data_IF_174325573190
#
_entry.id   IF_174325573190
#
_cell.length_a   1.000
_cell.length_b   1.000
_cell.length_c   1.000
_cell.angle_alpha   90.00
_cell.angle_beta   90.00
_cell.angle_gamma   90.00
#
_symmetry.space_group_name_H-M   'P 1'
#
loop_
_entity.id
_entity.type
_entity.pdbx_description
1 polymer ?
#
# COMPACT_ATOMS: atom_id res chain seq x y z
N UNK A 1 23.03 -18.47 -2.38
CA UNK A 1 21.73 -18.46 -1.14
C UNK A 1 21.21 -19.82 -1.75
N UNK A 2 20.75 -20.86 -0.87
CA UNK A 2 19.63 -22.05 -0.76
C UNK A 2 18.28 -21.36 0.04
N UNK A 3 17.69 -20.83 -1.30
CA UNK A 3 16.37 -20.54 -0.27
C UNK A 3 15.38 -21.61 0.27
N UNK A 4 15.46 -22.82 -0.24
CA UNK A 4 14.94 -23.94 0.96
C UNK A 4 15.38 -23.93 1.90
N UNK A 5 16.92 -24.06 2.46
CA UNK A 5 17.53 -23.97 3.61
C UNK A 5 16.95 -23.08 4.69
N UNK A 6 16.76 -21.76 4.03
CA UNK A 6 16.34 -21.01 4.50
C UNK A 6 15.09 -20.84 5.27
N UNK A 7 14.32 -21.20 4.55
CA UNK A 7 12.98 -21.43 4.61
C UNK A 7 12.72 -22.57 5.63
N UNK A 8 13.46 -23.42 5.07
CA UNK A 8 12.89 -24.51 6.55
C UNK A 8 13.88 -24.02 7.87
N UNK A 9 14.30 -23.09 7.99
CA UNK A 9 15.07 -22.46 9.40
C UNK A 9 13.94 -21.63 10.12
N UNK A 10 13.26 -20.64 8.69
CA UNK A 10 12.13 -19.68 9.14
C UNK A 10 11.10 -20.63 9.66
N UNK A 11 10.39 -21.49 9.24
CA UNK A 11 9.64 -22.17 9.04
C UNK A 11 9.55 -22.85 10.76
N UNK A 12 10.83 -23.21 11.04
CA UNK A 12 11.14 -24.23 12.75
C UNK A 12 10.80 -22.85 13.60
N UNK A 13 11.59 -21.43 13.40
CA UNK A 13 11.52 -20.30 14.21
C UNK A 13 10.48 -20.27 14.52
N UNK A 14 9.55 -19.89 13.13
CA UNK A 14 8.12 -19.24 13.49
C UNK A 14 6.66 -20.03 12.93
N UNK A 15 6.55 -21.08 13.76
CA UNK A 15 5.74 -21.98 13.36
C UNK A 15 4.47 -21.70 13.06
N UNK A 16 3.20 -21.35 11.85
CA UNK A 16 2.39 -21.31 12.39
C UNK A 16 2.07 -19.73 11.47
N UNK A 17 3.00 -19.35 11.11
CA UNK A 17 3.34 -17.54 10.54
C UNK A 17 3.23 -17.99 8.81
N UNK A 18 2.08 -18.47 8.44
CA UNK A 18 2.29 -19.01 7.07
C UNK A 18 2.48 -17.47 6.23
N UNK A 19 1.62 -16.23 6.37
CA UNK A 19 1.35 -15.06 5.80
C UNK A 19 2.70 -14.93 5.18
N UNK A 20 3.47 -14.65 6.59
CA UNK A 20 4.83 -14.37 6.51
C UNK A 20 5.50 -14.97 5.79
N UNK A 21 5.91 -16.42 6.24
CA UNK A 21 6.45 -17.53 5.11
C UNK A 21 6.53 -17.49 4.09
N UNK A 22 5.26 -17.10 3.69
CA UNK A 22 4.62 -16.95 2.04
C UNK A 22 5.38 -15.89 1.51
N UNK A 23 5.47 -14.65 2.46
CA UNK A 23 6.00 -13.32 1.40
C UNK A 23 7.17 -13.42 1.73
N UNK A 24 8.23 -13.89 2.63
CA UNK A 24 9.72 -14.19 2.43
C UNK A 24 10.04 -15.16 1.44
N UNK A 25 9.28 -16.52 1.05
CA UNK A 25 9.47 -17.29 -0.15
C UNK A 25 9.83 -16.07 -1.23
N UNK A 26 8.31 -15.85 -1.17
CA UNK A 26 8.19 -15.17 -2.77
C UNK A 26 9.49 -14.39 -3.08
N UNK A 27 9.87 -13.23 -2.42
CA UNK A 27 11.23 -12.23 -2.42
C UNK A 27 12.38 -13.27 -2.18
N UNK A 28 13.01 -13.52 -1.32
CA UNK A 28 14.08 -14.96 -1.98
C UNK A 28 13.47 -15.60 -2.90
N UNK A 29 13.30 -16.28 -3.71
CA UNK A 29 13.13 -16.72 -4.53
C UNK A 29 13.38 -15.96 -6.22
N UNK A 30 12.66 -14.76 -5.90
CA UNK A 30 12.73 -13.45 -6.81
C UNK A 30 14.15 -12.95 -7.04
N UNK A 31 15.07 -12.97 -5.56
CA UNK A 31 15.85 -12.36 -5.41
C UNK A 31 17.57 -13.19 -5.71
N UNK A 32 16.86 -14.71 -5.46
CA UNK A 32 18.17 -15.32 -5.58
C UNK A 32 19.04 -15.80 -6.70
N UNK A 33 19.19 -15.17 -7.97
CA UNK A 33 20.12 -15.04 -8.49
C UNK A 33 20.60 -13.70 -8.58
N UNK A 34 20.41 -12.62 -8.22
CA UNK A 34 21.25 -11.25 -7.80
C UNK A 34 21.81 -11.61 -6.83
N UNK A 35 21.52 -11.97 -5.43
CA UNK A 35 22.25 -12.53 -3.90
C UNK A 35 23.63 -13.08 -4.59
N UNK A 36 23.32 -14.27 -5.60
CA UNK A 36 24.90 -15.29 -5.69
C UNK A 36 25.48 -14.51 -6.32
N UNK A 37 25.27 -13.51 -7.05
CA UNK A 37 26.64 -12.41 -7.88
C UNK A 37 27.32 -11.49 -6.74
N UNK A 38 26.62 -11.12 -5.45
CA UNK A 38 27.15 -10.37 -4.36
C UNK A 38 27.70 -11.53 -3.25
N UNK A 39 28.89 -12.28 -3.71
CA UNK A 39 29.60 -13.04 -2.23
C UNK A 39 29.58 -12.17 -1.11
N UNK A 40 29.75 -11.00 -0.79
CA UNK A 40 29.85 -9.97 0.06
C UNK A 40 28.10 -10.17 0.60
N UNK A 41 27.39 -10.38 0.31
CA UNK A 41 26.35 -10.31 1.38
C UNK A 41 25.89 -11.67 1.71
N UNK A 42 26.34 -12.67 1.16
CA UNK A 42 26.30 -13.33 1.69
C UNK A 42 27.20 -14.21 3.15
N UNK A 43 28.72 -13.33 3.14
CA UNK A 43 29.40 -13.44 4.24
C UNK A 43 29.03 -12.26 5.27
N UNK A 44 28.02 -11.42 5.02
CA UNK A 44 27.78 -10.13 6.01
C UNK A 44 26.73 -10.72 6.34
N UNK A 45 25.93 -11.95 5.99
CA UNK A 45 24.33 -13.20 6.73
C UNK A 45 23.25 -12.17 6.10
N UNK A 46 23.15 -10.94 4.94
CA UNK A 46 22.32 -10.05 4.73
C UNK A 46 21.01 -10.66 4.86
N UNK A 47 20.43 -11.98 4.28
CA UNK A 47 19.51 -12.65 4.16
C UNK A 47 18.80 -13.07 5.83
N UNK A 48 19.67 -13.90 5.88
CA UNK A 48 19.72 -14.04 7.32
C UNK A 48 18.98 -12.68 8.81
N UNK A 49 19.21 -11.95 8.76
CA UNK A 49 19.33 -10.57 9.16
C UNK A 49 18.29 -9.83 8.60
N UNK A 50 17.57 -9.88 7.21
CA UNK A 50 16.91 -9.17 6.72
C UNK A 50 15.41 -9.72 6.63
N UNK A 51 15.33 -10.93 6.69
CA UNK A 51 14.14 -11.49 7.52
C UNK A 51 13.36 -11.75 8.60
N UNK A 52 14.04 -11.59 9.72
CA UNK A 52 13.76 -11.04 10.66
C UNK A 52 13.29 -9.82 10.98
N UNK A 53 12.29 -9.35 11.91
CA UNK A 53 12.23 -8.20 12.41
C UNK A 53 13.81 -7.53 13.62
N UNK A 54 13.78 -6.10 12.99
CA UNK A 54 15.14 -5.75 14.38
C UNK A 54 13.68 -5.62 15.71
N UNK A 55 12.94 -5.41 15.61
CA UNK A 55 12.37 -5.45 17.13
C UNK A 55 10.47 -5.66 16.60
N UNK A 56 9.98 -6.46 17.47
CA UNK A 56 8.41 -6.77 17.88
C UNK A 56 8.20 -6.41 19.12
N UNK A 57 7.13 -5.16 19.69
CA UNK A 57 6.94 -4.72 20.63
C UNK A 57 5.42 -5.56 20.82
N UNK A 58 5.20 -6.14 21.51
CA UNK A 58 3.69 -6.10 22.18
C UNK A 58 3.37 -6.23 23.15
N UNK A 59 1.81 -5.81 23.64
CA UNK A 59 1.33 -4.84 24.58
C UNK A 59 -0.34 -5.36 24.52
N UNK A 60 -0.42 -5.10 25.45
CA UNK A 60 -2.05 -5.18 25.99
C UNK A 60 -2.65 -3.99 26.06
N UNK A 61 -3.60 -3.75 25.11
CA UNK A 61 -4.96 -2.40 25.28
C UNK A 61 -5.90 -2.57 25.91
N UNK A 62 -5.76 -1.77 27.60
CA UNK A 62 -6.94 -1.75 28.23
C UNK A 62 -7.93 -0.66 28.14
N UNK A 63 -8.89 -0.79 27.75
CA UNK A 63 -10.09 0.32 27.50
C UNK A 63 -11.05 0.20 28.19
N UNK A 64 -12.47 1.41 28.01
CA UNK A 64 -13.69 1.16 28.83
C UNK A 64 -14.79 1.47 27.66
N UNK A 65 -15.77 0.38 27.06
CA UNK A 65 -16.41 1.00 26.27
C UNK A 65 -17.58 1.62 26.77
N UNK A 66 -18.64 2.18 26.04
CA UNK A 66 -19.94 3.26 26.26
C UNK A 66 -21.10 2.15 27.37
N UNK A 67 -20.88 1.26 27.35
CA UNK A 67 -21.27 0.98 28.87
C UNK A 67 -20.75 0.48 29.76
N UNK A 68 -19.67 0.76 29.82
CA UNK A 68 -18.65 0.97 31.10
C UNK A 68 -18.17 -0.38 31.27
N UNK A 69 -18.59 -1.39 30.05
CA UNK A 69 -17.39 -2.51 30.55
C UNK A 69 -16.06 -2.55 30.24
N UNK A 70 -14.89 -2.95 31.04
CA UNK A 70 -13.82 -3.11 30.97
C UNK A 70 -12.92 -4.29 29.83
N UNK A 71 -12.61 -3.68 28.51
CA UNK A 71 -12.15 -4.36 27.23
C UNK A 71 -11.17 -4.61 27.08
N UNK A 72 -10.31 -5.61 26.37
CA UNK A 72 -8.83 -5.83 26.21
C UNK A 72 -8.54 -6.13 24.96
N UNK A 73 -7.43 -5.97 24.27
CA UNK A 73 -7.03 -5.81 23.08
C UNK A 73 -5.44 -6.09 23.23
N UNK A 74 -4.87 -7.11 22.00
CA UNK A 74 -3.56 -6.90 21.86
C UNK A 74 -2.99 -5.72 21.02
N UNK A 75 -2.08 -4.81 21.08
CA UNK A 75 -1.44 -4.25 20.36
C UNK A 75 0.11 -4.62 20.11
N UNK A 76 0.37 -4.62 18.35
CA UNK A 76 1.61 -4.46 18.09
C UNK A 76 2.02 -3.63 17.33
N UNK A 77 3.00 -3.58 17.69
CA UNK A 77 4.21 -2.86 16.60
C UNK A 77 5.29 -3.74 15.91
N UNK A 78 5.82 -4.12 14.61
CA UNK A 78 6.62 -4.78 14.42
C UNK A 78 7.83 -3.96 13.19
N UNK A 79 8.75 -3.19 14.31
CA UNK A 79 10.06 -1.86 13.22
C UNK A 79 11.13 -3.38 13.08
N UNK A 80 10.63 -3.28 11.39
CA UNK A 80 11.03 -4.74 10.63
C UNK A 80 13.09 -4.61 9.93
N UNK A 81 12.83 -2.74 9.20
CA UNK A 81 13.88 -2.64 9.51
C UNK A 81 14.38 -1.27 8.88
N UNK A 82 15.36 -0.76 9.51
CA UNK A 82 15.89 0.57 9.61
C UNK A 82 16.95 1.01 8.70
N UNK A 83 17.48 -0.06 8.15
CA UNK A 83 18.83 0.54 7.25
C UNK A 83 18.87 1.76 6.70
N UNK A 84 17.64 1.70 5.74
CA UNK A 84 17.35 3.32 4.81
C UNK A 84 16.72 4.45 5.55
N UNK A 85 16.44 4.55 6.43
CA UNK A 85 15.68 5.38 7.51
C UNK A 85 14.92 4.75 8.86
N UNK A 86 14.18 6.06 8.80
CA UNK A 86 13.38 5.31 10.78
C UNK A 86 12.46 4.37 9.91
N UNK A 87 12.22 3.70 11.22
CA UNK A 87 10.45 2.52 10.71
C UNK A 87 9.47 3.57 10.28
N UNK A 88 9.18 3.00 9.19
CA UNK A 88 7.92 3.40 8.56
C UNK A 88 6.48 2.37 7.85
N UNK A 89 5.95 2.57 8.49
CA UNK A 89 4.41 1.70 8.26
C UNK A 89 2.94 2.02 8.65
N UNK A 90 1.80 1.56 8.21
CA UNK A 90 0.81 1.93 8.77
C UNK A 90 0.54 1.08 10.36
N UNK A 91 -0.42 2.14 10.86
CA UNK A 91 -1.23 1.24 12.03
C UNK A 91 -2.82 0.86 11.46
N UNK A 92 -2.75 -0.94 11.89
CA UNK A 92 -4.18 -1.44 11.31
C UNK A 92 -4.88 -2.36 12.27
N UNK A 93 -6.50 -1.79 12.56
CA UNK A 93 -7.59 -1.91 13.54
C UNK A 93 -8.26 -2.78 12.64
N UNK A 94 -8.03 -4.49 13.54
CA UNK A 94 -9.37 -5.08 12.90
C UNK A 94 -9.07 -6.03 13.12
N UNK A 95 -10.18 -6.69 13.13
CA UNK A 95 -10.65 -8.06 14.39
C UNK A 95 -9.67 -9.50 13.91
N UNK A 96 -9.07 -9.66 12.55
CA UNK A 96 -8.27 -10.49 11.59
C UNK A 96 -6.37 -10.30 12.27
N UNK A 97 -6.30 -8.62 12.72
CA UNK A 97 -4.92 -8.69 13.20
C UNK A 97 -4.63 -9.69 13.73
N UNK A 98 -3.08 -9.65 13.50
CA UNK A 98 -1.87 -11.17 14.26
C UNK A 98 -0.64 -10.60 14.07
N UNK A 99 0.48 -11.27 14.61
CA UNK A 99 1.76 -11.54 14.39
C UNK A 99 2.11 -11.55 13.14
N UNK A 100 1.78 -12.49 12.68
CA UNK A 100 2.16 -13.20 11.42
C UNK A 100 1.80 -12.16 10.24
N UNK A 101 0.54 -11.70 10.39
CA UNK A 101 0.02 -10.43 9.28
C UNK A 101 0.75 -9.46 9.62
N UNK A 102 1.17 -8.82 10.49
CA UNK A 102 1.52 -7.52 10.44
C UNK A 102 3.59 -7.99 10.71
N UNK A 103 3.68 -8.90 10.91
CA UNK A 103 5.71 -9.02 10.05
C UNK A 103 5.87 -9.31 8.31
N UNK A 104 4.50 -10.16 7.70
CA UNK A 104 3.96 -10.20 6.32
C UNK A 104 4.72 -8.49 5.80
N UNK A 105 3.36 -7.79 6.50
CA UNK A 105 3.20 -6.28 5.88
C UNK A 105 4.52 -5.62 6.42
N UNK A 106 5.12 -6.22 7.38
CA UNK A 106 6.12 -4.80 7.81
C UNK A 106 7.58 -5.68 6.53
N UNK A 107 7.41 -6.44 6.47
CA UNK A 107 8.86 -7.28 5.52
C UNK A 107 8.94 -6.57 3.92
N UNK A 108 7.27 -6.96 3.79
CA UNK A 108 7.13 -5.77 2.03
C UNK A 108 7.03 -4.47 2.46
N UNK A 109 6.91 -3.89 3.66
CA UNK A 109 6.76 -2.45 3.55
C UNK A 109 8.22 -1.83 3.49
N UNK A 110 9.34 -2.79 4.10
CA UNK A 110 10.59 -2.54 3.85
C UNK A 110 11.39 -2.26 1.94
N UNK A 111 10.81 -3.00 1.62
CA UNK A 111 11.16 -3.34 0.00
C UNK A 111 10.03 -2.06 -0.26
N UNK A 112 8.84 -1.77 -0.46
CA UNK A 112 8.10 -0.91 -1.16
C UNK A 112 8.56 0.73 -0.63
N UNK A 113 9.02 0.52 0.79
CA UNK A 113 9.69 1.97 1.22
C UNK A 113 11.04 2.35 0.58
N UNK A 114 11.79 1.13 0.12
CA UNK A 114 13.24 1.26 -0.32
C UNK A 114 13.23 1.69 -2.25
N UNK A 115 12.01 1.53 -2.49
CA UNK A 115 11.49 1.96 -4.09
C UNK A 115 11.30 3.28 -3.65
N UNK A 116 10.89 4.13 -2.94
CA UNK A 116 10.57 5.78 -2.71
C UNK A 116 11.59 6.67 -2.96
N UNK A 117 12.95 6.13 -3.07
CA UNK A 117 13.82 7.11 -3.14
C UNK A 117 13.90 8.06 -2.00
N UNK A 118 12.93 7.91 -0.81
CA UNK A 118 12.96 8.34 0.48
C UNK A 118 13.61 7.65 1.77
N UNK A 119 14.52 8.29 2.70
CA UNK A 119 15.06 7.65 3.19
C UNK A 119 13.81 6.95 4.75
N UNK A 120 13.59 6.01 4.63
CA UNK A 120 12.36 5.57 4.78
C UNK A 120 12.45 3.86 5.48
N UNK A 121 12.83 2.81 6.52
CA UNK A 121 12.72 2.05 6.68
C UNK A 121 11.21 1.00 6.53
N UNK A 122 11.15 -0.10 7.34
CA UNK A 122 9.92 -1.12 7.01
C UNK A 122 9.52 -1.15 8.69
N UNK A 123 8.34 -1.18 8.71
CA UNK A 123 7.51 -1.49 10.38
C UNK A 123 5.78 -1.64 9.62
N UNK A 124 5.56 -2.04 10.40
CA UNK A 124 3.79 -2.26 10.91
C UNK A 124 3.68 -2.71 12.04
N UNK A 125 2.04 -1.79 12.64
CA UNK A 125 1.67 -1.91 13.70
C UNK A 125 -0.13 -2.14 13.78
N UNK A 126 -0.21 -2.51 14.45
CA UNK A 126 -1.91 -3.00 14.85
C UNK A 126 -2.26 -3.40 15.83
N UNK A 127 -4.14 -3.97 15.96
CA UNK A 127 -4.49 -4.24 17.24
C UNK A 127 -5.47 -5.28 16.29
N UNK A 128 -5.90 -6.19 17.26
CA UNK A 128 -7.23 -6.62 16.82
C UNK A 128 -8.62 -6.15 17.35
N UNK A 129 -8.66 -4.76 17.99
CA UNK A 129 -9.24 -3.77 18.07
C UNK A 129 -10.58 -3.92 16.04
N UNK A 130 -11.69 -3.93 16.40
CA UNK A 130 -12.45 -4.09 15.32
C UNK A 130 -13.38 -2.30 15.37
N UNK A 131 -13.28 -1.45 14.42
CA UNK A 131 -13.76 0.05 14.90
C UNK A 131 -15.24 0.11 14.40
N UNK A 132 -15.59 -1.60 13.09
CA UNK A 132 -16.93 -0.98 12.85
C UNK A 132 -17.94 -1.14 13.95
N UNK A 133 -19.16 -0.76 14.20
CA UNK A 133 -20.31 -0.63 14.81
C UNK A 133 -19.61 0.17 16.35
N UNK A 134 -18.39 0.71 16.75
CA UNK A 134 -17.99 1.44 17.71
C UNK A 134 -18.37 3.08 17.60
N UNK A 135 -18.31 3.61 18.81
CA UNK A 135 -18.69 4.87 18.75
C UNK A 135 -17.86 5.89 18.46
N UNK A 136 -17.44 7.09 18.18
CA UNK A 136 -16.59 7.87 17.65
C UNK A 136 -15.29 7.94 19.69
N UNK A 137 -16.29 7.81 20.32
CA UNK A 137 -16.03 7.80 22.20
C UNK A 137 -14.86 6.69 22.09
N UNK A 138 -15.55 5.43 22.61
CA UNK A 138 -15.12 4.41 21.97
C UNK A 138 -13.59 4.02 21.28
N UNK A 139 -13.79 4.77 20.24
CA UNK A 139 -12.88 5.11 19.25
C UNK A 139 -11.62 5.74 19.96
N UNK A 140 -11.94 6.59 20.47
CA UNK A 140 -10.91 7.97 20.66
C UNK A 140 -10.30 6.73 21.88
N UNK A 141 -11.12 6.68 23.11
CA UNK A 141 -10.23 5.92 24.41
C UNK A 141 -9.68 4.86 23.83
N UNK A 142 -9.82 4.10 22.91
CA UNK A 142 -8.98 3.03 22.37
C UNK A 142 -7.79 3.38 21.72
N UNK A 143 -7.81 4.45 20.51
CA UNK A 143 -6.24 4.87 20.83
C UNK A 143 -5.67 5.86 21.50
N UNK A 144 -6.56 6.39 22.80
CA UNK A 144 -5.60 7.22 23.61
C UNK A 144 -5.07 5.57 24.01
N UNK A 145 -5.86 4.78 24.53
CA UNK A 145 -4.84 3.44 25.33
C UNK A 145 -4.09 2.68 24.19
N UNK A 146 -4.08 2.96 23.23
CA UNK A 146 -2.94 2.36 22.52
C UNK A 146 -1.58 3.14 22.77
N UNK A 147 -1.86 4.35 22.24
CA UNK A 147 -0.61 5.07 21.99
C UNK A 147 0.09 5.11 23.63
N UNK A 148 -0.75 5.08 24.57
CA UNK A 148 -0.26 5.16 25.86
C UNK A 148 0.67 4.02 26.38
N UNK A 149 0.66 2.81 25.54
CA UNK A 149 1.33 1.70 25.51
C UNK A 149 2.33 2.20 23.88
N UNK A 150 2.28 3.15 23.12
CA UNK A 150 3.52 2.94 21.98
C UNK A 150 4.25 3.69 21.89
N UNK A 151 3.77 5.32 22.59
CA UNK A 151 4.27 6.63 22.92
C UNK A 151 5.87 6.42 22.67
N UNK A 152 6.71 5.94 23.79
CA UNK A 152 7.99 5.89 23.86
C UNK A 152 8.83 4.58 22.88
N UNK A 153 7.98 4.31 21.93
CA UNK A 153 9.20 3.69 21.13
C UNK A 153 9.03 4.15 19.79
N UNK A 154 8.28 5.19 19.74
CA UNK A 154 8.07 5.85 17.89
C UNK A 154 8.54 7.37 18.02
N UNK A 155 9.07 7.96 16.99
CA UNK A 155 9.37 9.40 16.69
C UNK A 155 9.73 9.98 15.58
N UNK A 156 9.76 10.83 15.69
CA UNK A 156 10.26 11.27 13.82
C UNK A 156 11.34 10.66 13.20
N UNK A 157 12.15 10.34 14.17
CA UNK A 157 13.41 9.84 13.54
C UNK A 157 14.31 8.40 14.18
N UNK A 158 12.89 7.57 14.42
CA UNK A 158 12.92 6.20 15.06
C UNK A 158 11.96 5.85 14.23
N UNK A 159 10.97 5.64 14.65
CA UNK A 159 9.57 4.88 14.13
C UNK A 159 8.61 5.81 13.47
N UNK A 160 7.77 6.14 12.73
CA UNK A 160 6.41 7.65 12.67
C UNK A 160 5.57 5.85 11.85
N UNK A 161 4.31 6.30 12.62
CA UNK A 161 3.51 5.42 12.05
C UNK A 161 2.41 5.67 11.42
N UNK A 162 1.60 5.23 10.57
CA UNK A 162 0.81 6.24 9.79
C UNK A 162 -0.79 5.07 9.76
N UNK A 163 -1.89 6.00 8.90
CA UNK A 163 -2.92 4.47 8.83
C UNK A 163 -3.05 3.96 7.96
N UNK A 164 -3.80 3.02 8.08
CA UNK A 164 -3.84 1.63 7.09
C UNK A 164 -5.81 1.41 7.58
N UNK A 165 -5.75 0.31 7.50
CA UNK A 165 -7.30 -0.47 7.26
C UNK A 165 -7.49 -0.36 8.56
N UNK A 166 -8.81 0.53 9.10
CA UNK A 166 -9.66 0.92 10.13
C UNK A 166 -8.51 1.75 10.97
N UNK A 167 -7.83 2.56 10.23
CA UNK A 167 -7.04 3.13 11.07
C UNK A 167 -7.30 4.88 9.88
N UNK A 168 -7.75 5.98 9.89
CA UNK A 168 -8.14 7.26 9.21
C UNK A 168 -7.61 8.26 9.84
N UNK A 169 -7.91 9.55 9.38
CA UNK A 169 -7.47 11.02 10.21
C UNK A 169 -8.05 10.98 11.28
N UNK A 170 -9.00 10.50 11.78
CA UNK A 170 -9.76 10.14 12.93
C UNK A 170 -8.95 9.82 14.11
N UNK A 171 -8.64 8.41 13.35
CA UNK A 171 -7.61 8.00 14.45
C UNK A 171 -6.56 8.27 14.80
N UNK A 172 -6.00 8.68 13.70
CA UNK A 172 -4.40 9.23 13.41
C UNK A 172 -4.34 10.71 14.68
N UNK A 173 -5.67 11.59 14.61
CA UNK A 173 -5.82 12.46 15.21
C UNK A 173 -5.99 12.35 16.76
N UNK A 174 -6.72 10.81 17.46
CA UNK A 174 -6.50 10.68 18.65
C UNK A 174 -5.59 10.18 19.15
N UNK A 175 -4.53 9.44 18.45
CA UNK A 175 -3.35 8.70 18.56
C UNK A 175 -1.87 9.95 19.17
N UNK A 176 -2.42 11.02 18.25
CA UNK A 176 -1.69 11.78 18.17
C UNK A 176 -2.12 13.32 19.40
N UNK A 177 -2.45 13.47 19.43
CA UNK A 177 -3.34 14.44 20.86
C UNK A 177 -2.82 13.40 21.82
N UNK A 178 -2.67 12.56 22.33
CA UNK A 178 -2.63 11.55 23.19
C UNK A 178 -0.75 11.37 23.46
N UNK A 179 -0.39 11.08 21.82
CA UNK A 179 1.10 11.21 22.10
C UNK A 179 1.36 12.53 22.85
N UNK A 180 1.06 13.92 21.87
CA UNK A 180 1.48 15.12 22.44
C UNK A 180 1.36 15.11 23.93
N UNK A 181 0.35 14.82 24.81
CA UNK A 181 0.36 15.24 25.88
C UNK A 181 1.59 14.34 26.65
N UNK A 182 1.25 12.82 26.21
CA UNK A 182 2.54 12.04 27.16
C UNK A 182 3.64 12.01 26.73
N UNK A 183 4.38 12.62 25.85
CA UNK A 183 5.69 13.50 25.34
C UNK A 183 6.09 15.13 25.54
N UNK A 184 4.91 15.77 25.78
CA UNK A 184 4.85 17.23 26.62
C UNK A 184 5.55 17.94 25.37
N UNK A 185 5.67 17.20 24.24
CA UNK A 185 6.36 18.49 22.78
C UNK A 185 5.37 18.10 21.82
N UNK A 186 5.51 19.15 20.93
CA UNK A 186 4.66 19.36 19.69
C UNK A 186 5.49 18.76 18.47
N UNK A 187 5.77 18.03 18.15
CA UNK A 187 6.27 16.67 17.22
C UNK A 187 5.23 16.43 15.98
N UNK A 188 5.17 17.40 15.11
CA UNK A 188 4.59 17.03 14.14
C UNK A 188 4.73 15.82 13.47
N UNK A 189 6.32 15.60 13.29
CA UNK A 189 6.82 14.48 12.19
C UNK A 189 6.33 12.55 12.92
N UNK A 190 6.17 12.91 14.31
CA UNK A 190 5.90 11.79 15.04
C UNK A 190 5.02 10.24 14.65
N UNK A 191 3.78 11.03 13.49
CA UNK A 191 3.23 10.19 12.58
C UNK A 191 2.92 11.04 11.46
N UNK A 192 2.18 10.42 10.37
CA UNK A 192 1.82 10.35 9.23
C UNK A 192 0.49 10.13 8.78
N UNK A 193 -0.39 10.94 8.04
CA UNK A 193 -2.02 11.25 7.77
C UNK A 193 -3.04 12.03 8.85
N UNK A 194 -1.99 12.96 9.05
CA UNK A 194 -2.44 14.24 9.85
C UNK A 194 -3.58 14.96 9.05
N UNK A 195 -4.23 15.55 9.83
CA UNK A 195 -4.75 16.89 9.39
C UNK A 195 -4.53 17.88 8.72
N UNK A 196 -4.86 18.79 7.79
CA UNK A 196 -3.68 19.73 7.43
C UNK A 196 -3.45 21.14 7.96
N UNK A 197 -4.22 21.04 9.12
CA UNK A 197 -4.21 22.40 10.61
C UNK A 197 -3.14 21.97 11.14
N UNK A 198 -2.64 20.86 11.20
CA UNK A 198 -1.91 20.63 12.47
C UNK A 198 -0.45 19.64 11.74
N UNK A 199 -0.07 19.69 10.60
CA UNK A 199 1.17 19.40 9.84
C UNK A 199 0.86 18.22 8.84
N UNK A 200 -0.59 17.79 8.71
CA UNK A 200 -0.39 17.08 7.37
C UNK A 200 -0.38 18.07 6.04
N UNK A 201 0.02 17.00 4.94
CA UNK A 201 0.26 17.37 3.51
C UNK A 201 -1.22 17.16 2.66
N UNK A 202 -1.07 17.98 1.86
CA UNK A 202 -2.03 18.07 0.86
C UNK A 202 -1.40 16.43 -0.06
N UNK A 203 -2.86 16.15 -1.24
CA UNK A 203 -2.80 15.55 -2.31
C UNK A 203 -2.77 13.56 -1.30
N UNK A 204 -2.71 13.76 0.20
CA UNK A 204 -2.20 12.37 0.88
C UNK A 204 -3.56 11.61 0.43
N UNK A 205 -5.29 12.11 0.32
CA UNK A 205 -5.95 11.14 0.45
C UNK A 205 -6.21 10.08 -1.08
N UNK A 206 -5.84 10.97 -1.93
CA UNK A 206 -5.31 10.66 -3.19
C UNK A 206 -4.72 9.73 -3.49
N UNK A 207 -3.16 10.34 -2.96
CA UNK A 207 -1.70 10.12 -3.43
C UNK A 207 -1.55 8.66 -3.98
N UNK A 208 -2.26 7.58 -3.75
CA UNK A 208 -1.98 5.89 -3.96
C UNK A 208 -2.55 5.87 -5.61
N UNK A 209 -3.45 6.47 -5.61
CA UNK A 209 -4.50 6.16 -7.04
C UNK A 209 -3.37 6.64 -8.24
N UNK A 210 -3.39 8.43 -7.60
CA UNK A 210 -2.41 9.42 -8.68
C UNK A 210 -1.43 8.81 -8.63
N UNK A 211 -0.21 8.54 -7.68
CA UNK A 211 0.88 7.61 -7.80
C UNK A 211 1.00 6.43 -8.81
N UNK A 212 -0.43 5.30 -8.93
CA UNK A 212 -0.54 4.68 -9.21
C UNK A 212 -0.51 4.78 -10.85
N UNK A 213 -1.70 6.26 -11.03
CA UNK A 213 -1.49 6.09 -12.99
C UNK A 213 -0.07 7.01 -13.32
N UNK A 214 0.86 7.86 -12.72
CA UNK A 214 1.80 8.28 -12.82
C UNK A 214 2.77 7.21 -13.31
N UNK A 215 2.81 5.47 -12.50
CA UNK A 215 3.57 4.64 -12.67
C UNK A 215 3.11 4.21 -13.90
N UNK A 216 2.01 3.86 -13.77
CA UNK A 216 1.10 3.11 -14.83
C UNK A 216 1.57 4.46 -16.39
N UNK A 217 1.65 5.45 -16.67
CA UNK A 217 1.83 6.27 -17.76
C UNK A 217 3.53 5.74 -17.83
N UNK A 218 4.37 5.63 -17.00
CA UNK A 218 5.97 5.52 -17.60
C UNK A 218 5.56 4.30 -17.86
N UNK A 219 4.81 3.19 -17.16
CA UNK A 219 5.09 1.50 -17.81
C UNK A 219 4.56 1.39 -19.67
N UNK A 220 3.25 2.76 -19.48
CA UNK A 220 2.99 2.61 -21.56
C UNK A 220 3.84 3.57 -21.98
N UNK A 221 4.83 4.23 -21.79
CA UNK A 221 5.71 5.18 -22.66
C UNK A 221 6.76 4.53 -22.85
N UNK A 222 7.11 3.49 -21.96
CA UNK A 222 8.31 2.72 -22.35
C UNK A 222 7.78 1.16 -23.15
N UNK A 223 6.56 1.29 -23.41
CA UNK A 223 6.06 -0.49 -24.10
C UNK A 223 5.22 0.76 -25.54
N UNK A 224 5.66 1.79 -25.85
CA UNK A 224 4.94 3.00 -26.92
C UNK A 224 3.50 3.00 -26.97
N UNK A 225 2.58 2.78 -26.37
CA UNK A 225 1.43 3.48 -25.90
C UNK A 225 1.10 4.08 -25.40
N UNK A 226 -0.47 4.61 -25.12
CA UNK A 226 -0.66 6.05 -24.52
C UNK A 226 -1.75 5.26 -23.60
N UNK A 227 -1.72 6.37 -22.56
CA UNK A 227 -2.96 6.61 -21.52
C UNK A 227 -4.27 7.16 -22.28
N UNK A 228 -3.86 8.51 -22.47
CA UNK A 228 -5.04 8.63 -23.43
C UNK A 228 -5.94 8.34 -24.48
N UNK A 229 -7.24 7.83 -24.15
CA UNK A 229 -7.81 7.01 -24.82
C UNK A 229 -8.16 5.79 -24.25
N UNK A 230 -7.38 4.90 -23.96
CA UNK A 230 -7.46 3.75 -23.01
C UNK A 230 -8.31 3.54 -22.22
N UNK A 231 -9.07 2.60 -22.36
CA UNK A 231 -10.26 2.25 -21.24
C UNK A 231 -10.15 1.73 -20.14
N UNK A 232 -10.36 2.31 -18.92
CA UNK A 232 -9.90 1.62 -17.81
C UNK A 232 -11.33 0.84 -16.79
N UNK A 233 -10.87 -0.23 -16.35
CA UNK A 233 -11.41 -0.79 -15.71
C UNK A 233 -10.79 -0.68 -14.13
N UNK A 234 -11.79 0.16 -12.72
CA UNK A 234 -11.10 -0.08 -11.70
C UNK A 234 -12.58 -1.12 -10.62
N UNK A 235 -11.42 -1.78 -9.67
CA UNK A 235 -12.25 -2.16 -8.23
C UNK A 235 -12.56 -1.14 -7.64
N UNK A 236 -13.52 -1.45 -6.59
CA UNK A 236 -13.44 -0.49 -5.51
C UNK A 236 -14.08 0.60 -5.53
N UNK A 237 -14.45 1.69 -4.63
CA UNK A 237 -15.03 2.62 -5.50
C UNK A 237 -14.54 3.66 -3.54
N UNK A 238 -13.37 3.52 -2.71
CA UNK A 238 -12.64 4.13 -1.86
C UNK A 238 -11.86 5.50 -2.10
N UNK A 239 -10.98 5.72 -1.40
CA UNK A 239 -10.02 7.04 -1.81
C UNK A 239 -9.09 6.67 -2.78
N UNK A 240 -8.64 5.15 -2.77
CA UNK A 240 -7.55 4.73 -3.68
C UNK A 240 -7.77 4.55 -5.13
N UNK A 241 -9.58 3.79 -4.97
CA UNK A 241 -10.28 3.62 -6.53
C UNK A 241 -10.80 5.46 -7.21
N UNK A 242 -10.90 6.58 -6.42
CA UNK A 242 -11.37 7.70 -6.73
C UNK A 242 -10.22 8.17 -7.38
N UNK A 243 -8.88 8.21 -6.30
CA UNK A 243 -7.82 9.12 -6.52
C UNK A 243 -7.37 8.25 -8.18
N UNK A 244 -7.34 6.90 -8.35
CA UNK A 244 -6.99 6.12 -9.61
C UNK A 244 -8.10 7.00 -10.90
N UNK A 245 -9.49 7.13 -10.62
CA UNK A 245 -10.47 7.26 -11.66
C UNK A 245 -9.98 8.64 -12.04
N UNK A 246 -9.75 9.64 -11.02
CA UNK A 246 -9.28 10.79 -11.23
C UNK A 246 -8.15 11.34 -11.87
N UNK A 247 -7.18 10.57 -11.58
CA UNK A 247 -5.93 10.91 -12.24
C UNK A 247 -5.84 10.46 -13.88
N UNK A 248 -6.70 8.73 -13.96
CA UNK A 248 -6.81 8.60 -15.01
C UNK A 248 -7.25 9.45 -16.02
N UNK A 249 -8.32 9.77 -15.66
CA UNK A 249 -9.31 11.06 -16.40
C UNK A 249 -8.73 12.21 -16.59
N UNK A 250 -7.96 13.45 -15.72
CA UNK A 250 -7.14 14.09 -16.10
C UNK A 250 -6.19 13.75 -17.04
N UNK A 251 -5.14 12.45 -17.00
CA UNK A 251 -4.54 12.16 -18.11
C UNK A 251 -5.12 11.72 -19.67
N UNK A 252 -6.54 11.89 -19.56
CA UNK A 252 -7.25 11.66 -20.74
C UNK A 252 -7.28 10.01 -21.37
N UNK A 253 -7.63 9.32 -20.15
CA UNK A 253 -8.40 7.98 -20.37
C UNK A 253 -9.59 7.73 -19.89
N UNK A 254 -10.43 7.28 -20.63
CA UNK A 254 -11.73 6.67 -20.45
C UNK A 254 -11.79 5.18 -19.06
N UNK A 255 -12.17 6.24 -18.03
CA UNK A 255 -12.85 5.65 -17.12
C UNK A 255 -14.19 4.47 -17.21
N UNK A 256 -14.66 3.59 -17.49
CA UNK A 256 -15.29 3.12 -17.99
C UNK A 256 -16.28 2.04 -16.89
N UNK A 257 -15.52 1.40 -15.94
CA UNK A 257 -16.12 0.73 -15.14
C UNK A 257 -15.23 1.08 -13.73
N UNK A 258 -16.53 1.20 -12.82
CA UNK A 258 -16.13 0.81 -11.51
C UNK A 258 -16.84 0.20 -10.39
N UNK A 259 -16.37 -1.06 -9.56
CA UNK A 259 -17.19 -1.70 -9.07
C UNK A 259 -17.62 -1.52 -7.52
N UNK A 260 -18.22 -1.73 -6.75
CA UNK A 260 -18.80 -1.81 -5.42
C UNK A 260 -18.56 -3.16 -5.18
N UNK A 261 -19.11 -3.55 -3.96
CA UNK A 261 -19.60 -5.32 -3.14
C UNK A 261 -20.83 -5.64 -3.86
N UNK A 262 -21.41 -4.93 -4.37
CA UNK A 262 -23.10 -4.82 -5.15
C UNK A 262 -23.10 -5.22 -6.39
N UNK A 263 -21.73 -4.83 -7.22
CA UNK A 263 -22.11 -4.95 -8.30
C UNK A 263 -20.86 -4.33 -9.09
N UNK A 264 -20.98 -3.96 -10.42
CA UNK A 264 -19.83 -2.80 -11.20
C UNK A 264 -21.26 -2.38 -12.05
N UNK A 265 -20.75 -0.77 -11.94
CA UNK A 265 -21.01 0.18 -12.94
C UNK A 265 -20.11 0.30 -14.05
N UNK A 266 -21.20 0.10 -15.50
CA UNK A 266 -20.24 0.23 -16.80
C UNK A 266 -21.26 1.41 -16.97
N UNK A 267 -19.86 2.43 -17.84
CA UNK A 267 -20.54 3.75 -18.85
C UNK A 267 -19.33 3.68 -19.62
N UNK A 268 -19.64 3.53 -20.94
CA UNK A 268 -19.32 3.56 -22.03
C UNK A 268 -18.52 4.70 -22.69
N UNK A 269 -19.07 6.02 -22.26
CA UNK A 269 -18.51 7.12 -22.31
C UNK A 269 -17.57 7.74 -21.91
N UNK A 270 -17.62 6.85 -20.27
CA UNK A 270 -16.34 7.48 -19.42
C UNK A 270 -16.98 7.94 -18.22
N UNK A 271 -15.90 8.05 -17.00
CA UNK A 271 -16.98 8.66 -16.22
C UNK A 271 -15.89 10.49 -16.57
N UNK A 272 -16.98 10.99 -15.44
CA UNK A 272 -16.41 12.82 -15.73
C UNK A 272 -16.32 13.16 -14.10
N UNK A 273 -15.90 14.08 -14.66
CA UNK A 273 -16.16 14.93 -13.18
C UNK A 273 -16.99 14.67 -11.95
N UNK A 274 -17.74 14.81 -12.40
CA UNK A 274 -19.44 14.83 -11.52
C UNK A 274 -19.93 13.77 -11.04
N UNK A 275 -19.30 12.49 -12.42
CA UNK A 275 -19.78 11.33 -11.82
C UNK A 275 -18.63 10.65 -10.63
N UNK A 276 -17.52 10.89 -10.59
CA UNK A 276 -16.70 10.73 -9.92
C UNK A 276 -16.66 11.35 -8.29
N UNK A 277 -17.58 12.78 -8.46
CA UNK A 277 -17.34 13.16 -7.16
C UNK A 277 -18.72 12.48 -6.47
N UNK A 278 -19.97 12.11 -7.72
CA UNK A 278 -21.21 11.46 -6.89
C UNK A 278 -20.06 10.03 -6.44
N UNK A 279 -19.70 9.50 -7.20
CA UNK A 279 -18.95 7.80 -6.64
C UNK A 279 -18.08 8.57 -4.98
N UNK A 280 -17.64 9.47 -4.87
CA UNK A 280 -17.51 9.99 -3.12
C UNK A 280 -18.29 9.87 -2.31
N UNK A 281 -19.89 10.45 -3.21
CA UNK A 281 -21.43 10.70 -1.99
C UNK A 281 -21.64 9.36 -1.94
N UNK A 282 -21.57 8.43 -2.58
CA UNK A 282 -22.00 7.46 -2.48
C UNK A 282 -21.00 6.40 -1.22
N UNK A 283 -19.83 6.39 -1.25
CA UNK A 283 -18.46 6.24 -0.36
C UNK A 283 -19.58 6.69 0.91
N UNK A 284 -19.27 7.84 0.94
CA UNK A 284 -19.37 8.99 2.34
C UNK A 284 -21.30 8.67 2.89
N UNK A 285 -21.80 8.32 2.34
CA UNK A 285 -23.21 7.57 2.92
C UNK A 285 -23.30 6.08 3.42
N UNK A 286 -21.96 5.73 3.78
CA UNK A 286 -21.61 4.66 4.79
C UNK A 286 -22.52 2.89 3.91
N UNK A 287 -23.63 3.36 2.81
CA UNK A 287 -24.09 1.97 2.46
C UNK A 287 -23.62 0.96 1.86
N UNK A 288 -22.03 0.75 1.13
CA UNK A 288 -21.20 0.43 0.43
C UNK A 288 -21.97 -0.57 -0.59
N UNK A 289 -22.49 0.56 -1.46
CA UNK A 289 -23.46 0.26 -3.08
C UNK A 289 -22.75 0.84 -4.05
N UNK A 290 -22.68 0.50 -5.07
CA UNK A 290 -22.67 1.44 -6.07
C UNK A 290 -23.97 1.89 -7.32
N UNK A 291 -24.88 0.90 -7.12
CA UNK A 291 -25.88 0.52 -7.80
C UNK A 291 -26.49 1.67 -7.96
N UNK A 292 -26.69 2.59 -7.17
CA UNK A 292 -27.66 4.17 -6.98
C UNK A 292 -27.14 5.19 -7.89
N UNK A 293 -25.98 4.85 -8.56
CA UNK A 293 -24.88 5.33 -9.64
C UNK A 293 -25.82 5.46 -11.15
N UNK A 294 -26.15 4.49 -11.61
CA UNK A 294 -27.35 4.16 -12.84
C UNK A 294 -28.54 4.87 -12.59
N UNK A 295 -28.96 4.93 -10.92
CA UNK A 295 -30.37 5.61 -10.76
C UNK A 295 -30.24 7.11 -11.32
N UNK A 296 -29.06 7.43 -10.92
CA UNK A 296 -28.89 9.18 -11.32
C UNK A 296 -28.12 9.68 -12.18
N UNK A 297 -27.29 8.69 -13.23
CA UNK A 297 -26.84 8.78 -14.43
C UNK A 297 -27.19 7.95 -15.16
N UNK A 298 -27.98 8.23 -16.21
CA UNK A 298 -28.87 7.25 -17.40
C UNK A 298 -28.06 6.43 -18.84
N UNK A 299 -26.67 7.29 -18.45
CA UNK A 299 -25.94 6.64 -19.44
C UNK A 299 -25.44 5.66 -19.56
N UNK A 300 -25.28 5.39 -17.69
CA UNK A 300 -24.48 4.42 -17.24
C UNK A 300 -25.28 3.19 -16.43
N UNK A 301 -25.29 2.07 -16.81
CA UNK A 301 -25.79 0.79 -16.23
C UNK A 301 -25.22 -0.17 -15.22
N UNK A 302 -26.17 -0.47 -14.76
CA UNK A 302 -25.56 -1.37 -13.22
C UNK A 302 -25.60 -2.69 -13.44
N UNK A 303 -24.95 -3.58 -13.27
CA UNK A 303 -24.28 -4.74 -13.18
C UNK A 303 -24.57 -5.72 -12.12
N UNK A 304 -25.16 -5.99 -11.41
CA UNK A 304 -25.65 -6.72 -9.85
C UNK A 304 -24.43 -7.96 -10.19
N UNK A 305 -24.11 -8.26 -8.96
CA UNK A 305 -22.94 -9.00 -8.28
C UNK A 305 -21.87 -9.35 -9.46
N UNK A 306 -21.62 -8.55 -10.41
CA UNK A 306 -20.56 -8.60 -11.24
C UNK A 306 -19.29 -7.70 -10.88
N UNK A 307 -17.85 -8.37 -11.62
CA UNK A 307 -16.64 -7.29 -10.67
C UNK A 307 -16.27 -6.36 -12.13
N UNK A 308 -15.72 -5.76 -11.73
CA UNK A 308 -15.04 -4.83 -12.90
C UNK A 308 -14.75 -5.22 -14.18
N UNK A 309 -14.04 -6.54 -13.36
CA UNK A 309 -13.16 -7.52 -15.19
C UNK A 309 -14.42 -8.20 -16.08
N UNK A 310 -15.34 -7.94 -15.47
CA UNK A 310 -16.75 -8.47 -16.92
C UNK A 310 -16.93 -7.50 -17.38
N UNK A 311 -15.86 -6.18 -17.60
CA UNK A 311 -15.99 -5.44 -18.49
C UNK A 311 -14.88 -5.26 -19.73
N UNK A 312 -14.74 -5.36 -20.79
CA UNK A 312 -14.06 -5.53 -21.68
C UNK A 312 -13.73 -3.78 -21.51
N UNK A 313 -11.83 -3.86 -21.63
CA UNK A 313 -11.15 -3.10 -20.91
C UNK A 313 -9.67 -3.06 -21.48
N UNK A 314 -9.05 -1.92 -21.69
CA UNK A 314 -7.23 -1.80 -22.36
C UNK A 314 -6.71 -1.93 -20.67
N UNK A 315 -6.69 -1.82 -19.90
CA UNK A 315 -6.10 -1.32 -18.71
C UNK A 315 -7.09 -1.59 -17.20
N UNK A 316 -7.08 -2.58 -16.54
CA UNK A 316 -7.32 -2.86 -15.23
C UNK A 316 -6.64 -2.70 -14.02
N UNK A 317 -7.36 -2.13 -12.81
CA UNK A 317 -6.77 -1.79 -11.51
C UNK A 317 -7.63 -2.24 -10.57
N UNK A 318 -6.82 -3.65 -9.95
CA UNK A 318 -7.42 -3.79 -8.85
C UNK A 318 -7.55 -2.40 -7.82
N UNK A 319 -8.34 -2.17 -7.07
CA UNK A 319 -7.82 -0.92 -6.46
C UNK A 319 -8.79 -1.18 -4.76
N UNK A 320 -9.34 -2.18 -4.71
CA UNK A 320 -10.29 -2.50 -3.79
C UNK A 320 -9.56 -3.17 -2.44
N UNK A 321 -9.51 -4.58 -2.68
CA UNK A 321 -8.55 -5.65 -1.70
C UNK A 321 -8.01 -6.71 -2.25
N UNK A 322 -7.25 -7.21 -1.13
CA UNK A 322 -5.95 -8.38 -1.26
C UNK A 322 -6.66 -9.56 -2.18
N UNK A 323 -6.13 -10.18 -3.22
CA UNK A 323 -6.39 -11.17 -3.99
C UNK A 323 -8.01 -11.05 -4.67
N UNK A 324 -8.44 -9.78 -5.05
CA UNK A 324 -9.73 -9.69 -5.40
C UNK A 324 -9.68 -10.23 -6.98
N UNK A 325 -8.72 -10.37 -7.53
CA UNK A 325 -8.50 -10.52 -9.44
C UNK A 325 -7.93 -11.95 -9.30
N UNK A 326 -8.90 -13.14 -9.58
CA UNK A 326 -8.29 -14.67 -9.35
C UNK A 326 -7.92 -15.00 -10.90
N UNK A 327 -7.26 -16.17 -11.08
CA UNK A 327 -6.99 -16.88 -12.52
C UNK A 327 -8.05 -16.71 -13.16
N UNK A 328 -8.98 -17.20 -12.99
CA UNK A 328 -10.20 -17.09 -13.87
C UNK A 328 -10.82 -15.92 -14.32
N UNK A 329 -10.48 -14.29 -13.60
CA UNK A 329 -10.57 -13.12 -13.81
C UNK A 329 -9.55 -12.81 -14.68
N UNK A 330 -8.29 -12.98 -14.48
CA UNK A 330 -7.38 -12.49 -14.97
C UNK A 330 -7.52 -13.55 -17.01
N UNK A 331 -7.99 -14.97 -16.98
CA UNK A 331 -8.25 -15.69 -18.25
C UNK A 331 -9.48 -14.94 -18.84
N UNK A 332 -10.01 -14.10 -18.16
CA UNK A 332 -11.11 -13.19 -18.71
C UNK A 332 -10.97 -12.30 -19.01
N UNK A 333 -10.36 -11.18 -18.71
CA UNK A 333 -9.27 -10.29 -19.06
C UNK A 333 -8.26 -10.04 -20.22
N UNK A 334 -7.68 -11.18 -19.91
CA UNK A 334 -6.73 -11.55 -21.32
C UNK A 334 -7.83 -11.54 -22.63
N UNK A 335 -8.62 -12.85 -22.45
CA UNK A 335 -9.45 -13.39 -23.99
C UNK A 335 -10.48 -11.94 -24.25
N UNK A 336 -10.72 -10.77 -23.19
CA UNK A 336 -11.00 -9.38 -23.76
C UNK A 336 -9.94 -8.85 -24.17
N UNK A 337 -8.87 -9.09 -24.31
CA UNK A 337 -7.92 -8.34 -24.62
C UNK A 337 -7.47 -7.24 -24.02
N UNK A 338 -7.30 -7.30 -23.09
CA UNK A 338 -7.04 -6.58 -21.68
C UNK A 338 -5.26 -6.31 -21.62
N UNK A 339 -4.28 -5.56 -22.05
CA UNK A 339 -2.96 -5.11 -22.01
C UNK A 339 -2.52 -4.94 -21.15
N UNK A 340 -2.65 -4.49 -19.95
CA UNK A 340 -2.26 -3.68 -18.67
C UNK A 340 -3.28 -4.05 -17.92
N UNK A 341 -2.01 -4.46 -16.70
CA UNK A 341 -2.79 -4.77 -15.56
C UNK A 341 -1.66 -3.92 -14.17
N UNK A 342 -2.65 -3.37 -13.61
CA UNK A 342 -1.43 -2.57 -12.46
C UNK A 342 -2.47 -2.83 -11.06
N UNK A 343 -1.68 -3.00 -9.85
CA UNK A 343 -1.92 -3.75 -8.63
C UNK A 343 -2.10 -2.61 -8.33
N UNK A 344 -3.05 -1.33 -7.32
CA UNK A 344 -3.74 -0.27 -6.91
C UNK A 344 -3.45 -0.90 -5.01
N UNK A 345 -4.21 -1.85 -5.41
CA UNK A 345 -4.08 -2.63 -4.10
C UNK A 345 -3.05 -3.30 -3.22
N UNK A 346 -2.74 -3.50 -1.89
CA UNK A 346 -1.56 -4.19 -1.80
C UNK A 346 -2.46 -5.97 -2.39
N UNK A 347 -1.42 -6.46 -3.46
CA UNK A 347 -1.49 -8.05 -3.23
C UNK A 347 -3.23 -7.97 -4.28
N UNK A 348 -3.06 -7.20 -4.55
CA UNK A 348 -4.81 -7.38 -5.89
C UNK A 348 -4.88 -8.48 -6.44
N UNK A 349 -3.78 -9.18 -7.48
CA UNK A 349 -4.31 -10.14 -7.74
C UNK A 349 -3.40 -11.52 -7.17
N UNK A 350 -4.28 -12.68 -7.12
CA UNK A 350 -3.68 -14.13 -6.70
C UNK A 350 -2.65 -14.24 -7.82
N UNK A 351 -1.26 -15.44 -6.52
CA UNK A 351 -0.48 -15.71 -7.70
C UNK A 351 -0.68 -16.37 -8.98
N UNK A 352 -1.58 -17.15 -9.22
CA UNK A 352 -2.27 -17.58 -10.74
C UNK A 352 -2.62 -16.59 -11.60
N UNK A 353 -3.26 -15.49 -11.23
CA UNK A 353 -3.57 -14.32 -12.19
C UNK A 353 -2.09 -13.64 -12.42
N UNK A 354 -1.29 -13.20 -11.32
CA UNK A 354 0.64 -13.27 -11.79
C UNK A 354 0.81 -13.82 -12.31
N UNK A 355 0.69 -15.31 -12.75
CA UNK A 355 1.45 -16.41 -13.56
C UNK A 355 0.98 -16.32 -14.86
N UNK A 356 -0.56 -16.29 -15.29
CA UNK A 356 -1.48 -15.69 -16.16
C UNK A 356 -0.87 -14.96 -16.96
N UNK A 357 -1.06 -13.45 -16.49
CA UNK A 357 -0.24 -12.19 -16.65
C UNK A 357 1.14 -12.09 -17.55
N UNK A 358 2.25 -12.62 -16.38
CA UNK A 358 3.85 -12.61 -17.26
C UNK A 358 3.86 -13.89 -17.98
N UNK A 359 2.89 -14.84 -18.30
CA UNK A 359 2.68 -15.77 -19.36
C UNK A 359 2.49 -15.23 -20.38
N UNK A 360 1.30 -14.57 -20.36
CA UNK A 360 1.15 -13.89 -21.85
C UNK A 360 1.73 -12.19 -22.15
N UNK A 361 2.84 -12.22 -21.19
CA UNK A 361 4.03 -11.11 -21.39
C UNK A 361 2.94 -9.66 -21.40
N UNK A 362 2.00 -9.74 -20.77
CA UNK A 362 1.59 -8.13 -21.10
C UNK A 362 2.34 -7.30 -19.96
N UNK A 363 1.69 -5.99 -20.31
CA UNK A 363 2.14 -5.07 -19.04
C UNK A 363 1.71 -5.59 -18.01
N UNK A 364 2.27 -5.73 -16.78
CA UNK A 364 1.74 -6.28 -15.39
C UNK A 364 2.95 -5.60 -14.56
N UNK A 365 2.19 -4.70 -13.31
CA UNK A 365 3.21 -4.26 -12.25
C UNK A 365 2.85 -4.16 -10.93
N UNK A 366 3.61 -4.89 -9.60
CA UNK A 366 3.34 -5.33 -8.26
C UNK A 366 2.59 -4.17 -7.58
N UNK A 367 2.18 -4.67 -7.07
CA UNK A 367 1.06 -3.08 -5.90
C UNK A 367 2.36 -2.43 -4.93
N UNK A 368 3.37 -3.48 -4.54
CA UNK A 368 4.22 -2.48 -3.81
C UNK A 368 5.03 -1.71 -4.54
N UNK A 369 5.34 -1.44 -6.18
CA UNK A 369 5.93 -0.58 -6.99
C UNK A 369 4.65 0.40 -6.98
N UNK A 370 3.19 -0.05 -7.85
CA UNK A 370 2.39 0.84 -8.28
C UNK A 370 1.68 1.65 -7.08
N UNK A 371 1.16 1.30 -6.07
CA UNK A 371 0.79 1.75 -5.16
C UNK A 371 1.82 2.35 -3.96
N UNK A 372 3.02 2.77 -4.59
CA UNK A 372 4.04 3.36 -3.38
C UNK A 372 3.73 4.95 -3.40
N UNK A 373 2.43 5.65 -4.04
CA UNK A 373 2.52 7.00 -3.85
C UNK A 373 1.60 7.29 -2.55
N UNK A 374 0.88 6.49 -2.32
CA UNK A 374 0.43 6.71 -0.48
C UNK A 374 1.67 6.77 0.55
N UNK A 375 2.52 5.97 0.25
CA UNK A 375 3.81 6.09 1.51
C UNK A 375 4.63 7.12 0.65
N UNK A 376 5.28 7.35 -0.24
CA UNK A 376 6.01 8.48 -0.67
C UNK A 376 5.30 9.62 0.16
N UNK A 377 4.00 10.01 -0.48
CA UNK A 377 3.35 11.37 0.38
C UNK A 377 3.74 11.03 1.82
N UNK A 378 3.33 10.11 2.14
CA UNK A 378 3.52 10.30 3.96
C UNK A 378 5.01 10.80 4.36
N UNK A 379 6.37 10.13 3.36
CA UNK A 379 7.72 10.80 3.04
C UNK A 379 7.84 12.05 3.44
N UNK A 380 6.92 12.67 2.06
CA UNK A 380 6.59 13.89 1.70
C UNK A 380 6.68 14.81 2.87
N UNK A 381 5.05 14.28 3.90
CA UNK A 381 4.56 15.02 5.08
C UNK A 381 5.80 14.82 6.14
N UNK A 382 6.37 13.96 6.02
CA UNK A 382 7.70 13.91 7.21
C UNK A 382 8.76 15.35 7.01
N UNK A 383 8.81 15.04 5.32
CA UNK A 383 9.74 16.19 5.33
C UNK A 383 9.12 17.38 5.65
N UNK A 384 7.90 17.90 4.79
CA UNK A 384 7.38 19.14 5.28
C UNK A 384 7.33 19.79 6.76
N UNK A 385 7.52 18.14 7.44
CA UNK A 385 7.11 18.31 9.17
C UNK A 385 8.24 18.21 9.98
N UNK A 386 9.66 18.14 9.00
CA UNK A 386 11.50 18.20 9.55
C UNK A 386 11.40 19.65 8.97
N UNK A 387 10.96 20.05 8.43
CA UNK A 387 11.70 21.34 7.46
C UNK A 387 10.76 22.50 8.20
N UNK A 388 9.49 22.43 9.18
CA UNK A 388 8.59 23.18 9.48
C UNK A 388 7.71 24.13 8.70
N UNK A 389 7.69 23.78 7.45
CA UNK A 389 6.75 24.43 6.02
C UNK A 389 5.81 23.05 5.92
N UNK A 390 4.61 23.83 5.19
CA UNK A 390 3.76 23.19 4.10
C UNK A 390 3.68 23.79 2.66
N UNK A 391 4.24 22.46 1.77
CA UNK A 391 4.29 22.84 0.39
C UNK A 391 2.44 22.88 -0.30
N UNK A 392 2.10 23.36 -1.20
CA UNK A 392 1.39 23.52 -2.31
C UNK A 392 1.02 22.37 -3.18
N UNK A 393 -0.59 21.70 -2.95
CA UNK A 393 -0.48 20.94 -3.93
C UNK A 393 0.05 20.38 -4.89
N UNK A 394 0.57 21.41 -5.87
CA UNK A 394 1.14 21.13 -7.13
C UNK A 394 2.83 20.43 -6.61
N UNK A 395 3.29 21.46 -5.77
CA UNK A 395 4.69 20.90 -5.09
C UNK A 395 4.73 19.25 -4.84
N UNK A 396 3.62 18.97 -3.93
CA UNK A 396 3.41 17.79 -3.56
C UNK A 396 3.07 16.91 -4.51
N UNK A 397 2.46 17.07 -5.59
CA UNK A 397 1.92 16.44 -7.17
C UNK A 397 3.19 16.20 -8.35
N UNK A 398 4.05 16.94 -8.17
CA UNK A 398 5.71 17.40 -8.63
C UNK A 398 6.45 16.51 -8.30
N UNK A 399 6.59 16.43 -6.70
CA UNK A 399 7.62 15.33 -5.97
C UNK A 399 7.31 14.20 -6.19
N UNK A 400 5.34 13.75 -6.39
CA UNK A 400 4.74 12.44 -6.35
C UNK A 400 5.31 11.46 -7.45
N UNK A 401 4.95 12.92 -8.89
CA UNK A 401 5.53 12.34 -9.98
C UNK A 401 7.09 12.08 -10.19
N UNK A 402 7.77 12.40 -9.61
CA UNK A 402 9.29 12.53 -9.99
C UNK A 402 9.61 10.85 -9.00
N UNK A 403 8.84 10.55 -7.96
CA UNK A 403 9.21 9.70 -7.04
C UNK A 403 8.55 8.65 -7.68
N UNK A 404 7.35 8.51 -8.29
CA UNK A 404 6.88 7.33 -9.24
C UNK A 404 7.44 6.98 -10.29
N UNK A 405 8.06 8.39 -10.94
CA UNK A 405 8.80 7.68 -12.05
C UNK A 405 10.50 6.98 -11.79
N UNK A 406 10.84 7.33 -10.41
CA UNK A 406 12.17 6.53 -10.51
C UNK A 406 12.20 5.23 -10.03
N UNK A 407 10.72 5.10 -9.31
CA UNK A 407 10.41 3.62 -9.14
C UNK A 407 10.41 2.62 -10.07
N UNK A 408 9.78 3.21 -11.18
CA UNK A 408 9.50 2.52 -12.34
C UNK A 408 10.68 2.24 -13.32
N UNK A 409 11.87 3.47 -13.15
CA UNK A 409 12.96 3.39 -13.51
C UNK A 409 13.69 2.19 -13.10
N UNK A 410 13.86 2.15 -11.78
CA UNK A 410 14.33 1.25 -10.60
C UNK A 410 14.16 0.09 -11.11
N UNK A 411 12.83 -0.38 -11.03
CA UNK A 411 12.17 -1.52 -11.67
C UNK A 411 12.44 -1.92 -13.12
N UNK A 412 12.53 -1.15 -13.94
CA UNK A 412 12.50 -1.42 -15.42
C UNK A 412 14.40 -1.82 -15.45
N UNK A 413 15.07 -1.19 -14.21
CA UNK A 413 16.73 -1.59 -13.96
C UNK A 413 17.02 -2.99 -14.17
N UNK A 414 16.35 -3.48 -12.91
CA UNK A 414 16.12 -4.59 -12.50
C UNK A 414 15.38 -6.29 -13.01
N UNK A 415 14.39 -5.14 -13.57
CA UNK A 415 13.63 -6.44 -13.88
C UNK A 415 13.00 -6.79 -15.39
N UNK A 416 14.86 -6.00 -16.66
CA UNK A 416 14.80 -6.16 -18.14
C UNK A 416 14.95 -7.70 -18.54
N UNK A 417 13.99 -8.06 -19.40
CA UNK A 417 14.11 -9.38 -19.91
C UNK A 417 13.90 -9.00 -21.63
N UNK A 418 15.13 -8.48 -21.90
CA UNK A 418 15.02 -8.48 -23.40
C UNK A 418 14.39 -7.12 -24.15
N UNK A 419 13.31 -7.30 -24.91
CA UNK A 419 11.46 -6.16 -24.65
C UNK A 419 10.84 -6.13 -24.09
N UNK A 420 10.73 -7.21 -22.59
CA UNK A 420 9.88 -7.28 -21.86
C UNK A 420 10.76 -6.48 -20.94
N UNK A 421 9.58 -6.30 -19.33
CA UNK A 421 9.99 -5.79 -18.26
C UNK A 421 8.97 -7.03 -17.33
N UNK A 422 9.89 -7.23 -16.61
CA UNK A 422 9.16 -8.16 -15.49
C UNK A 422 9.21 -7.57 -14.10
N UNK A 423 8.38 -6.39 -14.03
CA UNK A 423 8.01 -6.01 -12.87
C UNK A 423 8.24 -6.24 -11.57
N UNK A 424 7.67 -7.52 -11.19
CA UNK A 424 7.25 -8.37 -9.98
C UNK A 424 8.98 -8.33 -9.73
N UNK A 425 9.65 -8.76 -10.01
CA UNK A 425 11.25 -9.29 -10.38
C UNK A 425 12.15 -7.94 -10.11
N UNK A 426 11.48 -7.11 -10.57
CA UNK A 426 12.14 -5.76 -10.88
C UNK A 426 12.04 -4.87 -9.69
N UNK A 427 11.06 -5.40 -8.97
CA UNK A 427 10.44 -4.46 -7.60
C UNK A 427 11.04 -5.43 -6.56
N UNK A 428 11.25 -6.03 -6.44
CA UNK A 428 11.80 -7.19 -5.29
C UNK A 428 13.73 -6.66 -5.46
N UNK A 429 14.14 -7.10 -6.67
CA UNK A 429 15.52 -6.74 -6.62
C UNK A 429 15.84 -5.11 -6.62
N UNK A 430 15.64 -4.36 -7.14
CA UNK A 430 15.97 -3.18 -7.12
C UNK A 430 15.89 -2.88 -5.28
N UNK A 431 14.77 -3.02 -4.39
CA UNK A 431 14.51 -2.23 -2.85
C UNK A 431 15.33 -3.52 -2.46
N UNK A 432 15.01 -4.92 -2.49
CA UNK A 432 16.26 -5.68 -2.32
C UNK A 432 17.96 -5.41 -1.98
N UNK A 433 18.07 -4.45 -3.04
CA UNK A 433 19.80 -4.26 -3.23
C UNK A 433 19.83 -2.83 -2.85
N UNK A 434 19.10 -2.18 -2.29
CA UNK A 434 19.31 -0.75 -1.49
C UNK A 434 18.98 -1.08 -0.23
N UNK A 435 18.04 -2.08 0.40
CA UNK A 435 18.57 -2.58 1.69
C UNK A 435 19.48 -2.84 1.73
N UNK A 436 20.02 -3.92 1.37
CA UNK A 436 21.14 -4.90 0.99
C UNK A 436 22.32 -4.22 1.05
N UNK A 437 22.38 -3.49 0.60
CA UNK A 437 23.58 -2.05 0.57
C UNK A 437 24.05 -1.31 1.72
N UNK A 438 23.22 -0.63 2.15
CA UNK A 438 22.71 -0.07 3.62
C UNK A 438 23.45 -1.22 4.53
N UNK A 439 22.70 -2.14 4.61
CA UNK A 439 23.36 -3.04 5.92
C UNK A 439 24.36 -3.51 5.70
N UNK A 440 25.08 -3.29 4.21
CA UNK A 440 26.69 -4.09 4.62
C UNK A 440 26.97 -2.99 4.78
N UNK A 441 27.00 -1.76 4.29
CA UNK A 441 27.93 -0.34 4.75
C UNK A 441 27.72 0.07 6.07
N UNK A 442 26.99 -0.30 6.94
CA UNK A 442 26.97 -0.30 8.03
C UNK A 442 27.20 -0.99 9.43
N UNK A 443 27.07 -2.25 8.28
CA UNK A 443 28.28 -3.42 9.32
C UNK A 443 27.22 -4.43 10.21
N UNK A 444 27.72 -4.47 11.27
CA UNK A 444 26.71 -5.41 11.97
C UNK A 444 26.32 -4.50 13.49
N UNK A 445 25.16 -4.27 13.44
CA UNK A 445 24.66 -3.27 14.48
C UNK A 445 23.42 -4.22 14.99
#
# INVERSE_FOLDING_TARGET
MNVQEIMLDLERKHPGESEYLQAVREVLESIEEVYNQHPEFEKAKIVERMVEPDRIITFRVTWVDDTGNIQTNLGYRVQFNSAIGPYKGGIRFHKAVNLSMLKFLGFEQTFKNALTTLPMGGAKGGSDFDPIGKSDAEIMRFCQAFMWELWNNIGPDTDVPAGDVGVGGREIGYMYGMYKKLAREYNTGVLTGKGLSWGGSLIRPEATGFGALYFVEHMLNRAGKELKGATVAISGFGNVAWGAATKATELGAKVIAISGPDGVVYNPNGMTEEKLNYMLELRSSNRNIVAPFAEKFTDATFIPGKKAWSVKCDIALPCAFQNELTGADAEELLANGTWCVAEVSNMGCTPEAIAAFQKARILFAPGKAVNAGGVATSGLEMTQNAMHISWSAAEVDEKLHYIMQSIHEACVKSGAEGDYTNYVKGANIAGFLKVAQAMLEQGIV
#
